data_IF_182120166855
#
_entry.id   IF_182120166855
#
_cell.length_a   1.000
_cell.length_b   1.000
_cell.length_c   1.000
_cell.angle_alpha   90.00
_cell.angle_beta   90.00
_cell.angle_gamma   90.00
#
_symmetry.space_group_name_H-M   'P 1'
#
loop_
_entity.id
_entity.type
_entity.pdbx_description
1 polymer ?
#
# COMPACT_ATOMS: atom_id res chain seq x y z
N UNK A 1 59.59 29.16 -18.46
CA UNK A 1 58.74 28.07 -18.42
C UNK A 1 58.37 27.41 -17.05
N UNK A 2 58.34 28.17 -16.13
CA UNK A 2 57.48 28.35 -14.84
C UNK A 2 56.38 29.08 -14.52
N UNK A 3 55.92 30.03 -15.33
CA UNK A 3 54.60 30.11 -15.29
C UNK A 3 52.90 29.78 -16.46
N UNK A 4 53.55 29.05 -17.24
CA UNK A 4 52.70 28.15 -18.51
C UNK A 4 52.01 26.78 -17.85
N UNK A 5 52.68 26.08 -16.45
CA UNK A 5 52.38 24.74 -16.25
C UNK A 5 51.23 25.06 -14.70
N UNK A 6 51.31 26.76 -14.46
CA UNK A 6 50.55 26.36 -12.81
C UNK A 6 48.76 26.96 -13.94
N UNK A 7 49.13 27.50 -15.12
CA UNK A 7 48.08 27.57 -15.59
C UNK A 7 47.23 26.69 -16.15
N UNK A 8 47.89 25.62 -16.26
CA UNK A 8 46.53 24.40 -17.02
C UNK A 8 46.41 23.26 -15.28
N UNK A 9 46.42 23.87 -14.39
CA UNK A 9 45.96 22.58 -13.16
C UNK A 9 44.61 23.44 -12.97
N UNK A 10 44.38 24.40 -12.73
CA UNK A 10 42.80 25.68 -13.07
C UNK A 10 41.58 24.61 -13.61
N UNK A 11 42.01 23.81 -14.30
CA UNK A 11 40.59 23.94 -15.46
C UNK A 11 40.20 21.94 -15.08
N UNK A 12 40.50 21.53 -14.16
CA UNK A 12 40.25 19.72 -13.58
C UNK A 12 39.16 20.34 -12.11
N UNK A 13 38.17 20.92 -12.02
CA UNK A 13 37.48 20.98 -10.99
C UNK A 13 36.46 19.93 -11.72
N UNK A 14 36.19 18.70 -11.20
CA UNK A 14 34.80 18.07 -11.18
C UNK A 14 33.63 18.63 -10.89
N UNK A 15 32.88 18.95 -11.86
CA UNK A 15 31.35 19.47 -11.39
C UNK A 15 30.87 18.66 -10.35
N UNK A 16 30.39 19.22 -8.91
CA UNK A 16 29.53 18.23 -8.95
C UNK A 16 28.34 17.97 -9.41
N UNK A 17 28.04 16.98 -9.72
CA UNK A 17 26.88 16.94 -10.25
C UNK A 17 26.41 16.75 -8.73
N UNK A 18 25.09 17.61 -8.19
CA UNK A 18 23.98 17.26 -7.67
C UNK A 18 23.52 16.33 -7.91
N UNK A 19 23.77 15.19 -7.35
CA UNK A 19 23.00 13.70 -7.76
C UNK A 19 21.44 14.57 -7.37
N UNK A 20 20.83 14.91 -8.19
CA UNK A 20 19.14 15.52 -7.91
C UNK A 20 18.39 14.17 -7.71
N UNK A 21 18.41 13.88 -6.52
CA UNK A 21 17.26 12.89 -5.53
C UNK A 21 15.78 13.44 -6.12
N UNK A 22 15.50 12.27 -6.77
CA UNK A 22 13.45 11.97 -8.08
C UNK A 22 13.50 13.00 -7.09
N UNK A 23 12.31 13.55 -7.09
CA UNK A 23 11.15 14.43 -6.12
C UNK A 23 10.47 13.12 -5.51
N UNK A 24 10.06 12.69 -4.91
CA UNK A 24 9.45 11.88 -4.22
C UNK A 24 7.95 12.03 -4.87
N UNK A 25 7.41 10.87 -5.34
CA UNK A 25 6.02 10.84 -6.12
C UNK A 25 5.18 11.37 -5.28
N UNK A 26 4.09 12.51 -6.45
CA UNK A 26 2.90 13.01 -5.66
C UNK A 26 2.26 12.27 -5.67
N UNK A 27 1.84 12.13 -4.10
CA UNK A 27 0.28 11.34 -3.69
C UNK A 27 -0.87 11.76 -4.19
N UNK A 28 -1.59 10.78 -4.58
CA UNK A 28 -3.12 11.01 -4.98
C UNK A 28 -3.56 11.25 -3.52
N UNK A 29 -5.01 12.24 -3.69
CA UNK A 29 -5.96 12.62 -2.12
C UNK A 29 -6.08 11.22 -1.91
N UNK A 30 -5.72 11.07 -0.03
CA UNK A 30 -6.38 10.09 0.52
C UNK A 30 -8.13 10.27 0.49
N UNK A 31 -8.59 8.98 0.27
CA UNK A 31 -10.13 8.91 0.37
C UNK A 31 -10.59 8.55 1.96
N UNK A 32 -11.32 9.22 2.62
CA UNK A 32 -12.13 8.56 4.16
C UNK A 32 -12.59 7.31 3.79
N UNK A 33 -12.36 6.60 5.09
CA UNK A 33 -12.71 5.62 5.36
C UNK A 33 -14.70 5.45 5.05
N UNK A 34 -14.96 4.44 4.31
CA UNK A 34 -16.34 4.58 3.61
C UNK A 34 -17.22 3.40 5.01
N UNK A 35 -18.52 4.17 5.63
CA UNK A 35 -19.46 3.67 6.40
C UNK A 35 -19.94 2.45 5.68
N UNK A 36 -19.98 2.59 4.26
CA UNK A 36 -21.31 1.28 3.56
C UNK A 36 -19.83 -0.07 3.88
N UNK A 37 -18.54 -0.22 4.47
CA UNK A 37 -18.21 -0.71 3.76
C UNK A 37 -17.91 -1.82 4.93
N UNK A 38 -17.85 -3.12 3.87
CA UNK A 38 -17.36 -4.35 4.85
C UNK A 38 -16.19 -4.27 5.83
N UNK A 39 -16.14 -4.61 6.80
CA UNK A 39 -14.94 -4.74 7.44
C UNK A 39 -13.97 -6.48 7.00
N UNK A 40 -12.91 -6.29 6.42
CA UNK A 40 -12.41 -6.71 5.44
C UNK A 40 -10.76 -7.02 6.08
N UNK A 41 -9.72 -8.22 6.16
CA UNK A 41 -8.44 -8.18 6.37
C UNK A 41 -8.19 -8.79 5.49
N UNK A 42 -7.02 -8.32 4.81
CA UNK A 42 -6.24 -8.94 3.54
C UNK A 42 -4.80 -9.26 3.69
N UNK A 43 -4.54 -10.50 3.65
CA UNK A 43 -3.44 -10.69 3.80
C UNK A 43 -2.77 -10.91 2.74
N UNK A 44 -1.16 -10.11 2.10
CA UNK A 44 -0.77 -10.37 1.02
C UNK A 44 0.46 -10.28 0.92
N UNK A 45 0.95 -10.54 0.36
CA UNK A 45 2.21 -10.57 -0.47
C UNK A 45 2.72 -9.54 -1.42
N UNK A 46 3.43 -8.37 -1.21
CA UNK A 46 3.98 -7.44 -1.71
C UNK A 46 4.97 -7.78 -2.46
N UNK A 47 5.46 -7.58 -3.70
CA UNK A 47 6.65 -7.67 -4.56
C UNK A 47 6.70 -5.91 -5.64
N UNK A 48 7.74 -5.47 -4.58
CA UNK A 48 8.00 -3.83 -5.30
C UNK A 48 9.28 -3.91 -5.77
N UNK A 49 9.47 -3.18 -7.56
CA UNK A 49 10.42 -3.32 -8.73
C UNK A 49 10.68 -1.95 -8.70
N UNK A 50 11.65 -1.66 -7.98
CA UNK A 50 12.72 -0.36 -8.54
C UNK A 50 12.86 0.35 -9.77
N UNK A 51 12.82 1.53 -10.16
CA UNK A 51 13.83 1.93 -11.43
C UNK A 51 14.84 1.11 -11.80
N UNK A 52 15.60 0.82 -11.07
CA UNK A 52 17.17 0.42 -11.02
C UNK A 52 17.12 -1.16 -11.14
N UNK A 53 15.73 -1.32 -11.15
CA UNK A 53 16.09 -3.07 -11.10
C UNK A 53 15.71 -3.68 -9.82
N UNK A 54 15.79 -3.13 -8.51
CA UNK A 54 15.86 -3.26 -7.40
C UNK A 54 14.15 -4.15 -6.83
N UNK A 55 14.19 -5.20 -6.41
CA UNK A 55 12.98 -6.12 -5.81
C UNK A 55 13.19 -6.67 -4.63
N UNK A 56 12.20 -5.80 -3.93
CA UNK A 56 12.23 -6.06 -2.73
C UNK A 56 10.49 -6.85 -2.69
N UNK A 57 10.57 -7.41 -1.87
CA UNK A 57 9.28 -8.44 -1.21
C UNK A 57 9.21 -8.49 0.48
N UNK A 58 7.67 -7.89 0.81
CA UNK A 58 7.15 -7.98 2.20
C UNK A 58 5.81 -8.61 2.13
N UNK A 59 5.58 -9.12 3.20
CA UNK A 59 3.86 -9.71 3.73
C UNK A 59 3.16 -8.40 4.31
N UNK A 60 2.04 -7.76 3.89
CA UNK A 60 1.39 -6.90 4.52
C UNK A 60 -0.29 -7.59 4.98
N UNK A 61 -0.57 -6.87 5.47
CA UNK A 61 -2.05 -7.41 6.50
C UNK A 61 -2.59 -6.14 6.43
N UNK A 62 -3.23 -5.69 5.49
CA UNK A 62 -4.31 -4.72 5.31
C UNK A 62 -5.82 -4.74 5.66
N UNK A 63 -6.41 -3.66 6.69
CA UNK A 63 -7.39 -4.01 6.71
C UNK A 63 -8.09 -2.91 6.72
N UNK A 64 -9.36 -3.15 5.46
CA UNK A 64 -10.42 -1.88 5.19
C UNK A 64 -11.36 -2.04 6.19
N UNK A 65 -11.77 -0.67 6.54
CA UNK A 65 -12.66 -0.87 8.00
C UNK A 65 -14.01 0.57 7.92
N UNK A 66 -15.07 0.09 8.03
CA UNK A 66 -15.88 1.72 8.01
C UNK A 66 -15.31 2.87 8.62
N UNK A 67 -14.17 2.76 9.38
CA UNK A 67 -13.91 4.04 10.38
C UNK A 67 -12.34 3.70 9.94
N UNK A 68 -11.90 3.19 9.28
CA UNK A 68 -10.30 2.91 9.46
C UNK A 68 -9.79 2.30 8.02
N UNK A 69 -8.71 2.74 8.12
CA UNK A 69 -7.71 1.79 6.69
C UNK A 69 -6.37 1.58 7.81
N UNK A 70 -5.93 0.34 7.80
CA UNK A 70 -4.59 0.21 8.41
C UNK A 70 -3.71 -1.31 7.32
N UNK A 71 -2.53 -0.80 7.31
CA UNK A 71 -1.44 -1.72 6.95
C UNK A 71 -0.46 -1.79 7.40
N UNK A 72 -0.18 -3.13 7.84
CA UNK A 72 0.73 -3.07 8.34
C UNK A 72 1.76 -4.43 7.54
N UNK A 73 2.97 -3.74 7.30
CA UNK A 73 4.08 -4.01 6.16
C UNK A 73 4.91 -4.97 7.13
N UNK A 74 5.37 -6.45 6.69
CA UNK A 74 6.00 -7.46 7.71
C UNK A 74 7.41 -7.38 6.93
N UNK A 75 8.91 -8.03 6.99
CA UNK A 75 10.14 -8.67 6.35
C UNK A 75 9.08 -10.15 6.29
N UNK A 76 10.01 -11.20 5.10
CA UNK A 76 9.59 -12.13 4.65
C UNK A 76 10.03 -12.58 6.45
N UNK A 77 10.74 -12.50 7.24
CA UNK A 77 11.28 -12.81 8.42
C UNK A 77 10.31 -12.36 9.91
N UNK A 78 9.09 -11.50 9.28
CA UNK A 78 8.41 -11.49 10.36
C UNK A 78 8.35 -9.94 10.94
N UNK A 79 9.66 -9.48 11.09
CA UNK A 79 10.03 -7.82 11.42
C UNK A 79 8.95 -6.63 10.92
N UNK A 80 8.46 -6.02 11.30
CA UNK A 80 8.01 -5.02 11.43
C UNK A 80 8.44 -3.94 10.52
N UNK A 81 8.33 -3.48 9.15
CA UNK A 81 8.99 -2.47 8.33
C UNK A 81 7.59 -1.33 8.11
N UNK A 82 6.74 -1.33 8.30
CA UNK A 82 5.76 -0.27 8.22
C UNK A 82 4.55 -0.60 8.92
N UNK A 83 3.85 0.44 9.50
CA UNK A 83 2.70 0.74 10.03
C UNK A 83 1.66 1.83 9.66
N UNK A 84 0.45 1.76 8.71
CA UNK A 84 0.11 3.15 8.44
C UNK A 84 -1.26 3.27 8.75
N UNK A 85 -1.97 3.79 9.27
CA UNK A 85 -3.18 4.14 10.40
C UNK A 85 -3.97 5.47 9.39
N UNK A 86 -5.07 5.42 8.51
CA UNK A 86 -5.93 6.84 8.67
C UNK A 86 -7.82 6.44 8.86
N UNK A 87 -7.70 7.21 9.71
CA UNK A 87 -9.29 7.42 9.88
C UNK A 87 -10.01 8.01 8.98
N UNK A 88 -9.59 9.00 8.18
CA UNK A 88 -9.87 10.07 7.46
C UNK A 88 -9.63 11.55 7.80
N UNK A 89 -9.04 11.70 9.02
CA UNK A 89 -8.86 12.71 9.02
C UNK A 89 -7.26 12.83 9.80
N UNK A 90 -6.47 12.07 10.60
CA UNK A 90 -5.36 11.81 10.38
C UNK A 90 -4.48 10.50 9.90
N UNK A 91 -3.72 10.90 9.86
CA UNK A 91 -2.36 9.55 9.12
C UNK A 91 -1.45 9.33 9.99
N UNK A 92 -1.55 8.41 10.66
CA UNK A 92 -0.87 7.87 11.86
C UNK A 92 0.67 6.91 11.00
N UNK A 93 1.32 7.03 10.96
CA UNK A 93 2.86 6.46 10.58
C UNK A 93 3.62 6.20 11.32
N UNK A 94 4.18 4.49 10.95
CA UNK A 94 5.52 4.65 11.58
C UNK A 94 6.28 3.48 10.40
N UNK A 95 7.27 3.71 10.48
CA UNK A 95 8.07 2.81 9.09
C UNK A 95 9.63 2.70 9.78
N UNK A 96 10.59 1.54 9.34
CA UNK A 96 11.96 1.42 9.60
C UNK A 96 13.01 2.69 8.99
N UNK A 97 13.79 2.28 9.37
CA UNK A 97 14.49 3.49 9.14
C UNK A 97 15.27 3.44 7.23
N UNK A 98 15.04 4.29 7.00
CA UNK A 98 15.42 4.55 5.65
C UNK A 98 14.02 4.03 4.60
N UNK A 99 13.13 3.54 4.91
CA UNK A 99 12.17 2.76 3.82
C UNK A 99 11.12 4.16 3.68
N UNK A 100 10.92 5.29 4.60
CA UNK A 100 10.37 5.77 4.02
C UNK A 100 10.82 6.86 3.18
N UNK A 101 11.81 7.20 2.97
CA UNK A 101 12.53 7.42 1.57
C UNK A 101 12.42 6.97 0.11
N UNK A 102 11.78 5.93 0.06
CA UNK A 102 11.57 5.15 -1.00
C UNK A 102 10.10 4.94 -1.46
N UNK A 103 9.47 4.52 0.14
CA UNK A 103 8.15 4.27 -0.04
C UNK A 103 6.97 5.33 1.19
N UNK A 104 7.08 6.21 0.56
CA UNK A 104 6.19 7.14 1.50
C UNK A 104 4.85 6.66 1.84
N UNK A 105 4.33 6.82 3.31
CA UNK A 105 3.22 6.17 3.78
C UNK A 105 1.77 6.33 3.03
N UNK A 106 1.72 8.13 2.95
CA UNK A 106 0.63 8.84 2.33
C UNK A 106 0.15 8.11 0.86
N UNK A 107 1.83 8.15 0.13
CA UNK A 107 1.55 7.35 -1.16
C UNK A 107 1.39 5.84 -1.18
N UNK A 108 1.80 5.29 -0.47
CA UNK A 108 1.09 3.72 -0.25
C UNK A 108 0.00 3.38 0.10
N UNK A 109 -0.31 4.02 0.96
CA UNK A 109 -1.81 3.97 1.27
C UNK A 109 -2.80 4.32 0.17
N UNK A 110 -2.67 5.81 -1.15
CA UNK A 110 -3.09 6.22 -1.58
C UNK A 110 -3.19 4.69 -2.70
N UNK A 111 -1.95 4.07 -3.14
CA UNK A 111 -2.76 2.73 -3.98
C UNK A 111 -3.01 1.88 -3.47
N UNK A 112 -3.39 1.10 -2.09
CA UNK A 112 -4.17 0.44 -2.01
C UNK A 112 -6.08 0.98 -1.95
N UNK A 113 -5.84 2.15 -1.52
CA UNK A 113 -7.30 2.69 -2.26
C UNK A 113 -7.55 2.48 -3.62
N UNK A 114 -6.76 3.32 -4.62
CA UNK A 114 -7.11 3.41 -6.41
C UNK A 114 -7.44 1.79 -6.31
N UNK A 115 -6.63 0.38 -5.82
CA UNK A 115 -6.77 -0.88 -6.06
C UNK A 115 -8.01 -1.17 -5.37
N UNK A 116 -8.50 -1.23 -3.76
CA UNK A 116 -9.33 -2.02 -3.68
C UNK A 116 -10.56 -1.08 -3.17
N UNK A 117 -10.95 0.50 -3.08
CA UNK A 117 -11.83 1.15 -3.26
C UNK A 117 -12.90 1.13 -4.04
N UNK A 118 -13.98 1.32 -4.09
CA UNK A 118 -15.46 1.32 -5.02
C UNK A 118 -14.89 2.53 -5.96
N UNK A 119 -15.19 2.33 -7.52
CA UNK A 119 -15.11 3.11 -8.17
C UNK A 119 -15.58 4.40 -8.17
N UNK A 120 -17.11 4.43 -7.87
CA UNK A 120 -17.78 5.56 -7.39
C UNK A 120 -17.59 6.38 -6.02
N UNK A 121 -17.01 5.84 -5.45
CA UNK A 121 -16.24 6.54 -4.29
C UNK A 121 -15.05 7.39 -4.59
N UNK A 122 -13.89 6.39 -5.48
CA UNK A 122 -12.92 7.45 -5.97
C UNK A 122 -13.08 8.28 -6.67
N UNK A 123 -14.33 8.33 -7.70
CA UNK A 123 -14.54 9.44 -8.67
C UNK A 123 -14.93 10.59 -7.89
N UNK A 124 -15.47 10.62 -6.49
CA UNK A 124 -15.96 11.54 -5.92
C UNK A 124 -14.87 12.32 -5.08
N UNK A 125 -13.37 12.01 -4.97
CA UNK A 125 -12.52 12.53 -4.54
C UNK A 125 -11.49 12.88 -5.07
N UNK A 126 -11.23 11.91 -6.26
CA UNK A 126 -10.14 12.55 -7.44
C UNK A 126 -11.23 13.64 -8.41
N UNK A 127 -10.46 14.78 -8.26
CA UNK A 127 -10.84 16.32 -8.79
C UNK A 127 -9.72 16.95 -9.10
N UNK A 128 -9.63 17.66 -9.49
CA UNK A 128 -8.86 18.95 -9.68
C UNK A 128 -7.81 18.44 -10.89
N UNK A 129 -6.40 18.33 -10.14
CA UNK A 129 -5.79 18.09 -11.23
C UNK A 129 -5.13 16.15 -11.51
N UNK A 130 -5.95 15.63 -10.51
CA UNK A 130 -6.23 14.50 -10.70
C UNK A 130 -7.61 13.84 -10.86
N UNK A 131 -7.75 12.88 -12.14
CA UNK A 131 -8.65 12.29 -12.75
C UNK A 131 -8.88 10.57 -12.63
N UNK A 132 -9.97 9.88 -12.83
CA UNK A 132 -10.10 8.90 -12.54
C UNK A 132 -10.75 8.31 -13.89
N UNK A 133 -9.68 7.47 -14.78
CA UNK A 133 -10.09 6.69 -16.05
C UNK A 133 -10.54 5.19 -15.82
N UNK A 134 -11.47 4.63 -16.40
CA UNK A 134 -11.60 2.98 -16.23
C UNK A 134 -12.41 2.48 -17.40
N UNK A 135 -10.82 1.44 -17.63
CA UNK A 135 -11.59 0.31 -18.86
C UNK A 135 -11.75 -0.89 -18.64
N UNK A 136 -11.89 -2.28 -19.58
CA UNK A 136 -12.16 -3.62 -19.21
C UNK A 136 -10.79 -4.40 -18.11
N UNK A 137 -11.21 -4.02 -17.31
CA UNK A 137 -10.24 -4.46 -16.03
C UNK A 137 -8.76 -3.98 -15.47
N UNK A 138 -8.97 -2.35 -16.24
CA UNK A 138 -7.67 -1.33 -15.57
C UNK A 138 -8.57 -0.09 -15.03
N UNK A 139 -7.77 0.76 -13.75
CA UNK A 139 -7.85 1.60 -13.49
C UNK A 139 -7.00 2.54 -14.05
N UNK A 140 -6.92 3.35 -14.39
CA UNK A 140 -5.93 4.70 -14.69
C UNK A 140 -5.90 6.10 -13.73
N UNK A 141 -5.45 6.17 -13.23
CA UNK A 141 -5.22 7.37 -12.24
C UNK A 141 -4.14 8.80 -13.01
N UNK A 142 -4.98 9.52 -13.68
CA UNK A 142 -4.89 11.31 -14.52
C UNK A 142 -4.07 12.17 -13.13
N UNK A 143 -2.65 12.72 -13.92
CA UNK A 143 -2.38 13.54 -12.93
C UNK A 143 -2.08 14.80 -14.57
N UNK A 144 -2.78 15.73 -14.43
CA UNK A 144 -2.85 16.89 -15.32
C UNK A 144 -3.07 16.53 -16.58
N UNK A 145 -3.82 15.32 -16.72
CA UNK A 145 -4.34 14.96 -17.92
C UNK A 145 -3.81 13.72 -18.38
N UNK A 146 -2.49 13.27 -17.79
CA UNK A 146 -1.49 12.22 -18.38
C UNK A 146 -1.57 10.98 -17.37
N UNK A 147 -1.73 9.66 -18.30
CA UNK A 147 -1.69 8.69 -17.09
C UNK A 147 -0.70 8.81 -16.00
N UNK A 148 -0.71 9.02 -14.59
CA UNK A 148 0.51 8.79 -13.62
C UNK A 148 0.70 7.25 -13.40
N UNK A 149 -0.53 6.62 -13.04
CA UNK A 149 -0.76 4.85 -12.46
C UNK A 149 -1.52 4.11 -13.19
N UNK A 150 -1.64 2.77 -13.46
CA UNK A 150 -2.41 2.11 -13.81
C UNK A 150 -2.72 0.88 -13.00
N UNK A 151 -3.29 0.40 -12.55
CA UNK A 151 -4.16 -0.33 -11.36
C UNK A 151 -4.53 -1.54 -12.63
N UNK A 152 -4.28 -2.31 -12.17
CA UNK A 152 -4.99 -4.09 -13.03
C UNK A 152 -5.05 -4.72 -12.20
N UNK A 153 -6.40 -5.41 -12.14
CA UNK A 153 -6.71 -6.47 -11.54
C UNK A 153 -6.77 -7.78 -12.15
N UNK A 154 -5.53 -9.15 -11.56
CA UNK A 154 -5.67 -10.17 -12.32
C UNK A 154 -6.25 -11.34 -11.33
N UNK A 155 -7.77 -12.24 -12.16
CA UNK A 155 -7.98 -13.12 -11.27
C UNK A 155 -7.08 -14.17 -11.02
N UNK A 156 -7.93 -15.29 -10.46
CA UNK A 156 -6.71 -16.95 -10.77
C UNK A 156 -7.23 -17.43 -11.69
N UNK A 157 -6.05 -17.91 -12.29
CA UNK A 157 -6.79 -18.85 -13.49
C UNK A 157 -7.70 -19.67 -13.81
N UNK A 158 -8.64 -19.73 -12.71
CA UNK A 158 -9.59 -20.72 -12.67
C UNK A 158 -11.08 -20.37 -12.77
N UNK A 159 -11.43 -18.98 -13.36
CA UNK A 159 -12.51 -18.36 -13.24
C UNK A 159 -12.54 -16.85 -13.72
N UNK A 160 -13.29 -17.00 -15.45
CA UNK A 160 -13.86 -15.34 -16.27
C UNK A 160 -12.91 -14.25 -15.51
N UNK A 161 -12.91 -13.17 -16.48
CA UNK A 161 -12.71 -11.86 -16.58
C UNK A 161 -13.37 -10.86 -15.38
N UNK A 162 -13.18 -10.91 -14.33
CA UNK A 162 -13.86 -9.71 -13.35
C UNK A 162 -13.18 -8.86 -12.97
N UNK A 163 -13.56 -7.63 -13.50
CA UNK A 163 -12.96 -6.09 -12.66
C UNK A 163 -13.42 -5.47 -11.47
N UNK A 164 -12.96 -4.93 -10.58
CA UNK A 164 -13.38 -4.55 -9.70
C UNK A 164 -13.57 -5.11 -8.54
N UNK A 165 -14.60 -5.69 -8.32
CA UNK A 165 -14.93 -6.62 -6.19
C UNK A 165 -14.32 -7.64 -6.48
N UNK A 166 -13.61 -8.04 -7.70
CA UNK A 166 -12.78 -9.60 -7.53
C UNK A 166 -11.56 -9.14 -7.42
N UNK A 167 -10.63 -8.17 -6.70
CA UNK A 167 -9.62 -8.08 -6.43
C UNK A 167 -9.59 -8.28 -4.73
N UNK A 168 -10.82 -8.52 -4.46
CA UNK A 168 -10.76 -8.91 -2.86
C UNK A 168 -10.59 -10.35 -2.52
N UNK A 169 -10.81 -11.18 -3.55
CA UNK A 169 -10.76 -12.63 -3.30
C UNK A 169 -9.16 -13.51 -3.00
N UNK A 170 -9.06 -14.36 -2.41
CA UNK A 170 -7.74 -14.98 -2.07
C UNK A 170 -7.21 -15.21 -3.66
N UNK A 171 -5.97 -15.54 -3.87
CA UNK A 171 -5.40 -15.74 -5.45
C UNK A 171 -5.49 -14.76 -6.61
N UNK A 172 -6.17 -13.64 -6.15
CA UNK A 172 -6.02 -12.24 -6.99
C UNK A 172 -4.87 -11.69 -7.04
N UNK A 173 -4.33 -11.03 -7.84
CA UNK A 173 -3.03 -10.36 -8.21
C UNK A 173 -3.76 -8.84 -8.27
N UNK A 174 -3.05 -7.88 -7.87
CA UNK A 174 -3.28 -6.22 -8.18
C UNK A 174 -1.94 -5.81 -8.87
N UNK A 175 -1.83 -5.55 -10.13
CA UNK A 175 -0.55 -4.89 -10.68
C UNK A 175 -0.98 -3.18 -10.52
N UNK A 176 0.36 -2.71 -9.82
CA UNK A 176 0.17 -1.42 -9.50
C UNK A 176 1.68 -0.80 -10.56
N UNK A 177 1.40 -0.28 -11.63
CA UNK A 177 2.11 0.91 -12.75
C UNK A 177 2.05 1.69 -12.65
N UNK A 178 3.37 2.59 -11.40
CA UNK A 178 3.84 4.37 -11.52
C UNK A 178 4.20 4.95 -12.78
N UNK A 179 3.69 5.55 -13.67
CA UNK A 179 4.18 5.36 -15.01
C UNK A 179 5.62 6.61 -15.04
N UNK A 180 5.18 7.53 -13.92
CA UNK A 180 6.65 8.59 -14.04
C UNK A 180 8.06 8.05 -13.17
N UNK A 181 7.08 7.49 -12.04
CA UNK A 181 8.61 7.02 -11.11
C UNK A 181 9.22 5.65 -11.63
N UNK A 182 8.76 5.43 -12.62
CA UNK A 182 8.80 3.37 -13.26
C UNK A 182 8.85 2.70 -11.96
N UNK A 183 8.45 2.74 -10.49
CA UNK A 183 7.69 2.45 -9.68
C UNK A 183 6.56 0.85 -10.04
N UNK A 184 6.85 -0.39 -9.81
CA UNK A 184 5.94 -1.26 -10.41
C UNK A 184 5.99 -2.28 -8.90
N UNK A 185 4.13 -2.47 -8.50
CA UNK A 185 4.29 -2.90 -7.92
C UNK A 185 3.08 -4.06 -7.82
N UNK A 186 3.60 -5.30 -7.25
CA UNK A 186 2.42 -6.74 -7.56
C UNK A 186 1.84 -7.03 -6.23
N UNK A 187 1.01 -6.84 -5.78
CA UNK A 187 0.05 -7.38 -4.30
C UNK A 187 -0.55 -8.65 -4.97
N UNK A 188 -0.06 -9.79 -4.17
CA UNK A 188 -0.92 -10.76 -4.18
C UNK A 188 -1.94 -11.43 -2.74
N UNK A 189 -3.35 -11.54 -2.98
CA UNK A 189 -3.93 -11.73 -2.10
C UNK A 189 -3.73 -12.91 -1.97
N UNK A 190 -3.02 -13.44 -0.72
CA UNK A 190 -3.42 -14.98 0.07
C UNK A 190 -4.40 -15.39 0.77
N UNK A 191 -4.92 -14.60 1.72
CA UNK A 191 -5.84 -14.49 2.28
C UNK A 191 -7.17 -13.63 2.95
N UNK A 192 -8.56 -13.63 2.65
CA UNK A 192 -9.25 -12.38 2.68
C UNK A 192 -10.37 -13.21 3.90
N UNK A 193 -10.49 -12.38 5.35
CA UNK A 193 -11.52 -12.54 5.94
C UNK A 193 -12.27 -11.20 6.65
N UNK A 194 -13.59 -11.70 6.20
CA UNK A 194 -14.13 -10.39 6.83
C UNK A 194 -14.26 -10.67 8.38
N UNK A 195 -14.21 -9.70 8.88
CA UNK A 195 -14.29 -9.45 10.28
C UNK A 195 -15.66 -9.07 10.72
N UNK A 196 -16.65 -9.68 11.11
CA UNK A 196 -17.81 -9.47 11.95
C UNK A 196 -18.21 -8.56 13.18
N UNK A 197 -18.25 -7.44 12.69
CA UNK A 197 -17.95 -6.38 13.74
C UNK A 197 -19.57 -6.44 14.35
N UNK A 198 -19.36 -7.30 15.54
CA UNK A 198 -20.15 -7.74 16.31
C UNK A 198 -20.81 -5.88 16.75
N UNK A 199 -21.73 -5.44 16.41
CA UNK A 199 -21.70 -4.63 17.89
C UNK A 199 -22.44 -5.16 18.58
N UNK A 200 -22.06 -5.10 19.69
CA UNK A 200 -22.35 -5.98 21.91
C UNK A 200 -22.91 -4.15 21.53
N UNK A 201 -23.92 -3.96 22.16
CA UNK A 201 -24.96 -2.82 22.89
C UNK A 201 -24.15 -2.60 24.12
N UNK A 202 -23.19 -2.79 24.73
CA UNK A 202 -22.83 -1.79 25.85
C UNK A 202 -21.19 -1.92 25.84
N UNK A 203 -20.85 -0.75 25.82
CA UNK A 203 -19.59 -0.23 25.89
C UNK A 203 -18.81 -0.59 27.64
N UNK A 204 -18.69 -2.05 27.42
CA UNK A 204 -17.05 -2.33 28.24
C UNK A 204 -16.42 -3.24 27.78
N UNK A 205 -14.70 -2.55 27.68
CA UNK A 205 -14.21 -3.59 27.07
C UNK A 205 -13.74 -4.43 28.21
N UNK A 206 -14.11 -5.74 27.77
CA UNK A 206 -13.46 -6.90 29.18
C UNK A 206 -12.55 -7.35 27.81
N UNK A 207 -11.13 -7.43 27.89
CA UNK A 207 -10.21 -8.17 27.95
C UNK A 207 -10.42 -9.67 28.22
N UNK A 208 -11.24 -10.92 27.49
CA UNK A 208 -10.90 -12.11 27.98
C UNK A 208 -9.65 -12.40 27.93
N UNK A 209 -9.26 -13.11 29.26
CA UNK A 209 -8.18 -13.72 29.17
C UNK A 209 -8.00 -15.22 28.58
N UNK A 210 -7.36 -16.13 28.34
CA UNK A 210 -7.10 -17.33 27.71
C UNK A 210 -7.58 -18.46 29.05
N UNK A 211 -8.86 -19.12 28.85
CA UNK A 211 -9.58 -20.03 29.81
C UNK A 211 -8.10 -21.25 30.05
N UNK A 212 -7.74 -21.48 31.32
CA UNK A 212 -7.19 -22.07 31.85
C UNK A 212 -8.36 -23.61 31.58
N UNK A 213 -7.58 -24.23 30.96
CA UNK A 213 -8.33 -25.95 30.92
C UNK A 213 -7.87 -26.86 32.34
N UNK A 214 -8.99 -26.80 33.11
CA UNK A 214 -9.10 -27.36 34.39
C UNK A 214 -9.30 -28.78 34.40
N UNK A 215 -8.25 -29.61 34.18
CA UNK A 215 -8.25 -31.67 34.19
C UNK A 215 -9.25 -32.10 35.46
N UNK A 216 -10.18 -32.44 35.24
CA UNK A 216 -10.86 -33.28 36.40
C UNK A 216 -10.15 -34.23 37.16
N UNK A 217 -9.65 -34.10 38.30
CA UNK A 217 -9.51 -35.60 38.94
C UNK A 217 -10.40 -36.63 38.80
N UNK A 218 -9.72 -38.22 38.84
CA UNK A 218 -9.97 -38.78 38.83
C UNK A 218 -9.70 -39.75 39.95
N UNK A 219 -10.75 -39.73 41.03
CA UNK A 219 -10.65 -40.61 42.33
C UNK A 219 -10.97 -42.31 41.66
N UNK A 220 -10.41 -43.01 42.04
CA UNK A 220 -9.99 -44.52 41.68
C UNK A 220 -10.43 -44.45 43.62
N UNK A 221 -11.03 -45.91 43.59
CA UNK A 221 -11.03 -46.41 44.87
C UNK A 221 -10.36 -47.43 46.11
#
# INVERSE_FOLDING_TARGET
>A
VRITVLSLLLLVLPGCQTLRLAPAPEAPPLVPPQKAMASLQLNQRLTIRTPDGETRRMLAITTLAPDRMQLNGLSVTGQRLLEIRWDGKSLDTWQAPGLEKTLPAEWLLAQIQLAYLPEPVLRKYYHGNWSLQTDTGKRHLLLEGESNITVTCRAPLSGGRSVGRNCLVPGTSVLIDHHRSGLFIRVDTLKVVEQVLNRDASGHSSATGPLTAERPERSRP
#
